data_IF_848494015600
#
_entry.id   IF_848494015600
#
_cell.length_a   1.000
_cell.length_b   1.000
_cell.length_c   1.000
_cell.angle_alpha   90.00
_cell.angle_beta   90.00
_cell.angle_gamma   90.00
#
_symmetry.space_group_name_H-M   'P 1'
#
loop_
_entity.id
_entity.type
_entity.pdbx_description
1 polymer ?
#
# COMPACT_ATOMS: atom_id res chain seq x y z
N UNK A 1 -3.60 -10.69 -19.91
CA UNK A 1 -4.25 -9.34 -19.85
C UNK A 1 -2.76 -8.44 -19.78
N UNK A 2 -2.85 -7.17 -20.44
CA UNK A 2 -1.58 -6.28 -20.34
C UNK A 2 -1.57 -4.97 -19.37
N UNK A 3 -0.97 -5.78 -18.21
CA UNK A 3 -1.04 -5.07 -16.65
C UNK A 3 -0.68 -3.54 -16.50
N UNK A 4 0.42 -3.67 -17.58
CA UNK A 4 1.15 -1.83 -18.02
C UNK A 4 0.19 -1.23 -18.73
N UNK A 5 -0.42 -1.71 -19.76
CA UNK A 5 -1.26 -0.84 -20.71
C UNK A 5 -2.44 -0.19 -19.91
N UNK A 6 -2.76 -1.26 -19.19
CA UNK A 6 -4.33 -1.35 -17.85
C UNK A 6 -3.41 0.14 -16.88
N UNK A 7 -2.33 -0.08 -15.80
CA UNK A 7 -1.73 0.87 -15.51
C UNK A 7 -1.72 2.34 -15.92
N UNK A 8 -1.21 2.16 -17.13
CA UNK A 8 -1.34 3.58 -18.10
C UNK A 8 -2.52 4.25 -18.12
N UNK A 9 -3.39 3.42 -18.54
CA UNK A 9 -4.47 3.75 -18.76
C UNK A 9 -5.53 4.65 -17.33
N UNK A 10 -5.71 3.82 -16.48
CA UNK A 10 -5.70 4.35 -15.49
C UNK A 10 -5.04 5.19 -14.67
N UNK A 11 -3.75 6.11 -15.17
CA UNK A 11 -3.58 7.23 -14.54
C UNK A 11 -4.46 8.73 -15.41
N UNK A 12 -5.13 8.31 -16.54
CA UNK A 12 -6.02 8.97 -17.12
C UNK A 12 -7.06 8.74 -16.88
N UNK A 13 -7.63 7.68 -16.74
CA UNK A 13 -8.91 7.24 -16.84
C UNK A 13 -9.41 6.51 -15.68
N UNK A 14 -10.04 7.19 -14.70
CA UNK A 14 -10.19 6.76 -13.20
C UNK A 14 -11.62 7.10 -12.79
N UNK A 15 -12.39 6.39 -11.95
CA UNK A 15 -13.61 6.97 -11.31
C UNK A 15 -12.91 7.63 -10.17
N UNK A 16 -12.30 7.14 -9.50
CA UNK A 16 -11.83 7.62 -8.10
C UNK A 16 -10.24 7.88 -7.69
N UNK A 17 -9.61 9.32 -7.68
CA UNK A 17 -8.49 9.26 -6.83
C UNK A 17 -8.36 9.79 -5.73
N UNK A 18 -7.49 9.00 -4.83
CA UNK A 18 -6.86 9.03 -3.63
C UNK A 18 -5.53 9.58 -3.23
N UNK A 19 -5.45 10.38 -2.11
CA UNK A 19 -3.99 10.81 -2.21
C UNK A 19 -3.92 10.99 -0.68
N UNK A 20 -2.73 10.41 0.08
CA UNK A 20 -2.31 10.17 1.44
C UNK A 20 -0.51 11.12 1.52
N UNK A 21 -0.93 12.02 2.74
CA UNK A 21 -0.10 12.93 2.73
C UNK A 21 0.48 12.16 3.86
N UNK A 22 1.72 12.72 4.59
CA UNK A 22 2.09 12.52 6.05
C UNK A 22 1.53 12.91 7.17
N UNK A 23 0.83 13.81 7.09
CA UNK A 23 0.13 14.32 8.01
C UNK A 23 -1.01 13.45 8.75
N UNK A 24 -1.97 12.38 7.67
CA UNK A 24 -2.61 11.99 7.20
C UNK A 24 -1.98 10.70 8.02
N UNK A 25 -1.12 9.87 8.02
CA UNK A 25 -0.08 8.87 8.04
C UNK A 25 0.40 8.83 9.75
N UNK A 26 0.48 9.99 10.26
CA UNK A 26 1.34 10.24 11.33
C UNK A 26 1.43 9.08 12.11
N UNK A 27 0.25 8.97 12.86
CA UNK A 27 0.35 7.68 13.28
C UNK A 27 1.04 6.13 13.27
N UNK A 28 0.86 6.03 11.35
CA UNK A 28 1.59 5.28 11.00
C UNK A 28 2.71 4.50 11.04
N UNK A 29 3.78 5.70 10.97
CA UNK A 29 5.09 5.68 11.52
C UNK A 29 5.63 5.44 13.16
N UNK A 30 6.87 5.13 13.06
CA UNK A 30 8.00 4.89 14.54
C UNK A 30 8.39 6.08 15.03
N UNK A 31 8.93 6.94 14.20
CA UNK A 31 9.75 8.18 14.50
C UNK A 31 8.99 9.16 14.59
N UNK A 32 7.82 9.33 15.47
CA UNK A 32 6.97 10.62 15.93
C UNK A 32 8.01 12.54 16.05
N UNK A 33 9.05 12.28 16.42
CA UNK A 33 10.10 13.07 16.67
C UNK A 33 9.97 13.54 14.83
N UNK A 34 10.92 12.62 14.44
CA UNK A 34 10.80 12.91 12.50
C UNK A 34 9.62 13.20 12.19
N UNK A 35 8.65 12.40 12.42
CA UNK A 35 7.46 13.16 11.70
C UNK A 35 7.17 14.64 11.34
N UNK A 36 6.88 15.18 13.02
CA UNK A 36 6.61 16.13 13.21
C UNK A 36 7.41 17.28 13.13
N UNK A 37 9.32 16.82 13.02
CA UNK A 37 9.80 17.46 12.23
C UNK A 37 9.59 17.96 10.77
N UNK A 38 9.38 17.13 9.89
CA UNK A 38 9.09 17.03 8.93
C UNK A 38 7.98 18.20 8.33
N UNK A 39 6.76 17.65 9.25
CA UNK A 39 5.82 18.60 9.14
C UNK A 39 5.62 20.16 9.08
N UNK A 40 6.63 20.61 10.24
CA UNK A 40 7.03 22.04 10.53
C UNK A 40 6.85 22.74 9.02
N UNK A 41 7.66 21.69 8.64
CA UNK A 41 7.85 22.49 7.44
C UNK A 41 7.41 22.12 5.40
N UNK A 42 6.96 20.89 5.64
CA UNK A 42 6.63 20.17 4.47
C UNK A 42 5.26 19.21 4.94
N UNK A 43 4.52 18.71 3.83
CA UNK A 43 3.26 17.82 4.39
C UNK A 43 3.29 17.06 2.96
N UNK A 44 4.76 15.83 2.95
CA UNK A 44 4.77 15.05 1.68
C UNK A 44 3.98 14.04 1.27
N UNK A 45 3.30 13.84 0.03
CA UNK A 45 2.39 13.14 -0.59
C UNK A 45 3.31 11.80 -0.43
N UNK A 46 2.75 10.65 0.41
CA UNK A 46 3.40 9.40 0.82
C UNK A 46 2.73 8.59 -0.82
N UNK A 47 1.17 8.23 -0.96
CA UNK A 47 1.29 7.43 -2.20
C UNK A 47 -0.26 8.27 -2.71
N UNK A 48 -0.64 7.69 -3.74
CA UNK A 48 -1.64 8.33 -4.64
C UNK A 48 -1.86 6.59 -4.81
N UNK A 49 -3.28 6.70 -5.44
CA UNK A 49 -4.39 5.49 -5.52
C UNK A 49 -5.32 6.14 -7.69
N UNK A 50 -5.26 5.62 -7.65
CA UNK A 50 -6.16 5.44 -8.97
C UNK A 50 -7.41 4.30 -9.17
N UNK A 51 -8.46 4.58 -9.07
CA UNK A 51 -9.57 3.59 -9.01
C UNK A 51 -10.89 3.46 -10.07
N UNK A 52 -11.30 2.64 -10.70
CA UNK A 52 -12.35 2.28 -11.41
C UNK A 52 -12.58 0.58 -10.63
N UNK A 53 -13.97 0.71 -12.20
CA UNK A 53 -14.56 -0.84 -12.00
C UNK A 53 -13.96 -1.47 -13.10
N UNK A 54 -13.18 -2.52 -12.63
CA UNK A 54 -12.90 -3.37 -13.16
C UNK A 54 -13.58 -4.55 -14.03
N UNK A 55 -14.65 -4.82 -13.04
CA UNK A 55 -16.13 -5.59 -13.69
C UNK A 55 -17.16 -5.77 -12.84
N UNK A 56 -18.08 -6.51 -12.87
CA UNK A 56 -19.47 -6.06 -11.95
C UNK A 56 -19.00 -5.74 -10.39
N UNK A 57 -18.27 -6.95 -9.94
CA UNK A 57 -17.73 -7.32 -8.85
C UNK A 57 -16.71 -6.78 -8.20
N UNK A 58 -16.01 -5.98 -8.53
CA UNK A 58 -14.43 -5.70 -8.56
C UNK A 58 -14.01 -4.40 -8.79
N UNK A 59 -13.66 -3.97 -8.19
CA UNK A 59 -12.87 -2.33 -8.37
C UNK A 59 -11.18 -3.37 -8.78
N UNK A 60 -10.65 -2.21 -9.62
CA UNK A 60 -9.21 -1.89 -9.93
C UNK A 60 -8.73 -0.83 -9.27
N UNK A 61 -7.34 -0.83 -8.92
CA UNK A 61 -7.12 0.08 -8.10
C UNK A 61 -5.40 0.16 -8.47
N UNK A 62 -4.74 1.49 -9.11
CA UNK A 62 -3.28 1.45 -9.52
C UNK A 62 -3.25 2.07 -8.20
N UNK A 63 -2.13 1.93 -7.14
CA UNK A 63 -1.51 2.47 -6.31
C UNK A 63 -0.10 2.88 -6.44
N UNK A 64 0.46 4.23 -6.42
CA UNK A 64 1.47 4.99 -6.88
C UNK A 64 2.57 5.18 -5.51
N UNK A 65 3.24 4.38 -4.41
CA UNK A 65 3.83 4.86 -3.40
C UNK A 65 5.42 5.23 -3.80
N UNK A 66 5.32 7.02 -3.37
CA UNK A 66 6.48 7.51 -3.81
C UNK A 66 8.02 6.80 -3.11
N UNK A 67 8.93 7.33 -3.88
CA UNK A 67 10.66 6.93 -2.88
C UNK A 67 10.14 7.60 -1.80
N UNK A 68 10.62 7.45 -1.04
CA UNK A 68 11.17 8.00 0.70
C UNK A 68 11.38 6.89 1.95
N UNK A 69 11.69 7.87 2.65
CA UNK A 69 11.58 7.10 4.07
C UNK A 69 11.03 7.98 5.47
N UNK A 70 11.31 7.65 6.34
CA UNK A 70 10.61 8.28 7.41
C UNK A 70 11.95 7.84 9.19
N UNK A 71 13.24 8.60 9.04
CA UNK A 71 13.95 7.74 9.78
C UNK A 71 14.24 6.46 9.82
N UNK A 72 14.36 6.19 8.20
CA UNK A 72 14.85 5.11 7.72
C UNK A 72 13.67 4.10 7.87
N UNK A 73 12.05 4.41 8.35
CA UNK A 73 11.18 3.53 8.07
C UNK A 73 10.48 3.84 6.43
N UNK A 74 10.52 3.04 5.54
CA UNK A 74 10.21 3.04 4.21
C UNK A 74 8.54 3.50 4.43
N UNK A 75 8.36 4.30 3.14
CA UNK A 75 7.16 4.98 2.71
C UNK A 75 5.93 3.91 2.48
N UNK A 76 5.11 4.02 2.81
CA UNK A 76 4.26 2.87 2.63
C UNK A 76 2.68 3.38 2.63
N UNK A 77 1.69 2.44 2.26
CA UNK A 77 0.30 2.78 2.24
C UNK A 77 -0.30 2.55 3.30
N UNK A 78 -1.69 3.00 4.00
CA UNK A 78 -1.60 3.51 5.63
C UNK A 78 -2.36 1.30 6.13
N UNK A 79 -2.51 1.24 4.64
CA UNK A 79 -2.93 -0.67 5.22
C UNK A 79 -4.48 -0.34 6.15
N UNK A 80 -5.28 -1.70 5.44
CA UNK A 80 -5.91 -1.83 6.29
C UNK A 80 -6.54 -3.44 6.48
N UNK A 81 -7.56 -4.03 7.41
CA UNK A 81 -8.28 -5.06 7.11
C UNK A 81 -10.05 -5.09 6.39
N UNK A 82 -9.89 -5.70 5.44
CA UNK A 82 -10.99 -5.95 4.68
C UNK A 82 -12.48 -6.26 5.78
N UNK A 83 -13.29 -4.84 5.88
CA UNK A 83 -14.73 -5.15 6.48
C UNK A 83 -15.73 -6.27 6.44
N UNK A 84 -15.74 -6.68 5.30
CA UNK A 84 -16.39 -7.82 4.60
C UNK A 84 -15.42 -8.97 4.50
N UNK A 85 -14.89 -9.94 4.96
CA UNK A 85 -13.99 -10.74 4.59
C UNK A 85 -13.63 -11.60 3.22
N UNK A 86 -12.71 -10.90 2.52
CA UNK A 86 -12.18 -10.83 0.87
C UNK A 86 -11.00 -10.76 0.54
N UNK A 87 -10.71 -12.13 -0.59
CA UNK A 87 -9.23 -11.47 -0.98
C UNK A 87 -9.13 -10.47 -1.67
N UNK A 88 -7.60 -9.83 -1.95
CA UNK A 88 -7.31 -9.31 -2.43
C UNK A 88 -6.15 -9.41 -3.54
N UNK A 89 -6.36 -8.94 -4.96
CA UNK A 89 -5.00 -9.71 -5.74
C UNK A 89 -4.00 -8.23 -6.10
N UNK A 90 -2.44 -8.71 -5.82
CA UNK A 90 -1.60 -7.72 -5.98
C UNK A 90 -0.85 -7.67 -7.43
N UNK A 91 -0.23 -7.11 -8.10
CA UNK A 91 0.34 -7.07 -9.22
C UNK A 91 1.37 -6.21 -9.53
N UNK A 92 2.49 -6.35 -9.65
CA UNK A 92 3.74 -5.13 -10.26
C UNK A 92 3.20 -4.63 -10.93
N UNK A 93 3.85 -3.45 -10.93
CA UNK A 93 3.84 -2.65 -12.24
C UNK A 93 5.11 -2.28 -12.30
N UNK A 94 5.71 -1.37 -11.39
CA UNK A 94 7.41 -0.59 -11.66
C UNK A 94 7.80 -0.46 -10.13
N UNK A 95 8.63 -0.68 -9.79
CA UNK A 95 9.77 0.09 -8.77
C UNK A 95 9.77 -1.74 -7.75
N UNK A 96 10.39 -1.82 -6.63
CA UNK A 96 10.65 -2.88 -6.08
C UNK A 96 9.93 -2.54 -4.28
N UNK A 97 8.71 -3.54 -4.16
CA UNK A 97 8.29 -3.61 -3.01
C UNK A 97 7.28 -4.81 -2.49
N UNK A 98 7.13 -5.26 -0.86
CA UNK A 98 6.77 -6.00 -0.27
C UNK A 98 5.13 -5.63 0.18
N UNK A 99 4.49 -6.90 0.52
CA UNK A 99 3.07 -6.47 0.88
C UNK A 99 3.23 -7.57 2.25
N UNK A 100 3.25 -6.49 3.61
CA UNK A 100 3.25 -6.70 4.78
C UNK A 100 1.49 -7.24 5.36
N UNK A 101 1.03 -8.45 5.67
CA UNK A 101 -0.13 -9.22 5.81
C UNK A 101 0.21 -9.86 7.63
N UNK A 102 -0.86 -9.26 8.07
CA UNK A 102 -1.03 -9.63 9.40
C UNK A 102 -2.10 -9.66 10.09
N UNK A 103 -2.44 -11.28 10.61
CA UNK A 103 -3.56 -10.94 11.57
C UNK A 103 -3.22 -11.64 12.28
N UNK A 104 -4.27 -11.78 13.35
CA UNK A 104 -4.06 -12.37 15.31
C UNK A 104 -2.76 -13.55 15.60
N UNK A 105 -2.77 -14.52 14.57
CA UNK A 105 -1.74 -15.49 14.81
C UNK A 105 -0.21 -15.49 14.13
N UNK A 106 -0.46 -14.74 12.81
CA UNK A 106 0.42 -14.85 11.89
C UNK A 106 1.07 -13.23 11.04
N UNK A 107 2.49 -13.46 10.79
CA UNK A 107 2.55 -12.06 10.35
C UNK A 107 3.76 -12.65 9.15
N UNK A 108 3.69 -12.28 7.93
CA UNK A 108 3.73 -12.54 6.50
C UNK A 108 4.44 -11.04 5.66
N UNK A 109 5.59 -11.40 4.75
CA UNK A 109 6.34 -10.48 4.08
C UNK A 109 6.72 -10.68 2.60
N UNK A 110 5.76 -10.61 1.83
CA UNK A 110 5.92 -10.92 0.64
C UNK A 110 6.37 -9.94 -0.47
N UNK A 111 7.67 -10.37 -0.88
CA UNK A 111 8.13 -9.37 -1.91
C UNK A 111 6.98 -9.70 -3.07
N UNK A 112 6.64 -7.98 -3.45
CA UNK A 112 6.34 -7.90 -5.29
C UNK A 112 7.15 -8.75 -6.25
N UNK A 113 6.77 -9.25 -7.24
CA UNK A 113 7.39 -10.10 -8.12
C UNK A 113 6.83 -9.69 -9.47
N UNK A 114 8.14 -9.32 -10.47
CA UNK A 114 7.41 -8.84 -11.76
C UNK A 114 6.68 -10.39 -12.39
N UNK A 115 5.34 -10.50 -13.09
CA UNK A 115 4.52 -11.59 -13.73
C UNK A 115 4.01 -12.55 -12.70
N UNK A 116 4.69 -12.21 -11.24
CA UNK A 116 3.72 -12.81 -10.06
C UNK A 116 2.76 -12.21 -9.74
N UNK A 117 1.27 -12.66 -9.41
CA UNK A 117 0.31 -11.72 -9.10
C UNK A 117 0.14 -12.13 -7.49
N UNK A 118 0.02 -11.43 -6.54
CA UNK A 118 0.25 -11.79 -4.81
C UNK A 118 -1.28 -11.77 -4.48
N UNK A 119 -1.99 -13.51 -3.60
CA UNK A 119 -3.00 -13.22 -2.97
C UNK A 119 -2.74 -12.45 -1.45
N UNK A 120 -3.46 -11.56 -1.13
CA UNK A 120 -3.89 -10.91 0.08
C UNK A 120 -5.43 -12.42 0.55
N UNK A 121 -5.05 -13.07 1.41
CA UNK A 121 -5.93 -14.08 2.04
C UNK A 121 -6.90 -13.18 2.91
N UNK A 122 -8.03 -13.88 2.63
CA UNK A 122 -9.17 -13.50 4.00
C UNK A 122 -8.53 -13.22 5.36
N UNK A 123 -9.31 -12.23 6.02
CA UNK A 123 -9.00 -12.14 7.31
C UNK A 123 -7.13 -11.28 7.55
N UNK A 124 -6.51 -10.93 6.74
CA UNK A 124 -5.32 -10.23 7.28
C UNK A 124 -5.21 -9.42 6.75
N UNK A 125 -4.95 -8.17 7.85
CA UNK A 125 -4.89 -6.64 7.40
C UNK A 125 -3.77 -6.64 6.60
N UNK A 126 -3.28 -5.64 5.82
CA UNK A 126 -2.42 -5.64 4.91
C UNK A 126 -1.67 -4.23 4.36
N UNK A 127 -1.12 -3.97 4.48
CA UNK A 127 -0.11 -2.85 3.51
C UNK A 127 1.08 -2.99 2.97
N UNK A 128 1.49 -2.30 1.80
CA UNK A 128 2.22 -1.99 1.09
C UNK A 128 3.20 -1.50 1.08
N UNK A 129 4.92 -1.85 0.94
CA UNK A 129 5.81 -0.69 1.42
C UNK A 129 6.46 -1.06 -0.07
N UNK A 130 7.10 0.38 -0.28
CA UNK A 130 7.94 0.94 -1.17
C UNK A 130 9.11 0.33 -0.46
N UNK A 131 10.63 -0.63 -0.87
CA UNK A 131 11.77 -0.61 -0.18
C UNK A 131 12.83 -0.37 -1.70
N UNK A 132 12.32 0.24 -2.13
CA UNK A 132 13.59 0.69 -3.94
C UNK A 132 13.53 1.83 -3.83
N UNK A 133 14.31 2.08 -4.93
CA UNK A 133 14.82 3.23 -5.04
C UNK A 133 14.65 4.08 -5.91
N UNK A 134 13.12 3.83 -6.40
CA UNK A 134 12.10 4.73 -7.29
C UNK A 134 10.57 4.14 -6.76
N UNK A 135 9.57 5.04 -6.71
CA UNK A 135 8.60 4.96 -6.88
C UNK A 135 7.68 3.85 -7.51
N UNK A 136 7.30 3.22 -6.24
CA UNK A 136 6.37 1.54 -6.44
C UNK A 136 5.20 1.88 -7.22
N UNK A 137 4.93 0.94 -8.30
CA UNK A 137 3.84 0.51 -8.84
C UNK A 137 2.67 -0.45 -8.78
N UNK A 138 1.82 -0.81 -8.23
CA UNK A 138 1.08 -1.50 -8.24
C UNK A 138 -0.29 -1.65 -8.71
N UNK A 139 -0.80 -2.78 -9.08
CA UNK A 139 -2.28 -2.78 -9.07
C UNK A 139 -3.01 -3.06 -8.05
N UNK A 140 -3.99 -3.20 -7.71
CA UNK A 140 -4.95 -4.04 -6.63
C UNK A 140 -6.34 -4.77 -7.07
N UNK A 141 -6.83 -5.46 -7.49
CA UNK A 141 -8.39 -6.06 -7.66
C UNK A 141 -9.24 -6.55 -6.39
N UNK A 142 -10.18 -6.33 -5.67
CA UNK A 142 -10.82 -6.53 -4.83
C UNK A 142 -12.45 -6.12 -5.10
N UNK A 143 -13.29 -6.98 -3.88
CA UNK A 143 -14.37 -7.12 -3.96
C UNK A 143 -15.21 -5.55 -3.88
N UNK A 144 -16.26 -4.92 -4.88
CA UNK A 144 -16.38 -3.66 -4.42
C UNK A 144 -17.46 -3.01 -2.94
N UNK A 145 -17.65 -4.13 -2.83
CA UNK A 145 -18.42 -4.74 -1.22
C UNK A 145 -17.25 -5.10 0.07
N UNK A 146 -15.95 -5.00 -0.28
CA UNK A 146 -14.69 -5.38 0.91
C UNK A 146 -14.65 -4.28 2.44
N UNK A 147 -15.06 -2.96 1.58
CA UNK A 147 -15.02 -2.31 2.45
C UNK A 147 -13.57 -1.86 3.04
N UNK A 148 -13.33 -1.13 3.83
CA UNK A 148 -11.90 -0.67 4.28
C UNK A 148 -11.95 -0.53 6.15
N UNK A 149 -11.64 -1.20 7.01
CA UNK A 149 -10.69 -0.52 7.97
C UNK A 149 -9.64 -0.48 8.42
N UNK A 150 -9.76 1.17 8.63
CA UNK A 150 -8.48 1.32 8.85
C UNK A 150 -7.85 1.60 10.31
N UNK A 151 -8.79 1.25 11.47
CA UNK A 151 -7.89 1.09 12.60
C UNK A 151 -6.94 0.20 13.18
N UNK A 152 -6.53 -0.68 11.92
CA UNK A 152 -5.63 -1.15 12.47
C UNK A 152 -4.21 -1.12 12.50
N UNK A 153 -3.79 -1.86 13.83
CA UNK A 153 -2.07 -1.33 14.21
C UNK A 153 -0.84 -2.39 13.24
N UNK A 154 -0.36 -2.25 12.79
CA UNK A 154 0.70 -2.74 12.40
C UNK A 154 1.90 -3.40 13.45
N UNK A 155 1.98 -4.86 13.67
CA UNK A 155 3.35 -4.78 14.44
C UNK A 155 4.40 -4.79 14.11
N UNK A 156 4.56 -4.89 12.84
CA UNK A 156 5.81 -5.23 11.99
C UNK A 156 6.26 -3.82 11.88
N UNK A 157 7.50 -3.25 11.12
CA UNK A 157 8.02 -1.72 10.88
C UNK A 157 8.95 -2.44 9.85
N UNK A 158 9.11 -2.12 8.44
CA UNK A 158 10.34 -2.19 7.42
C UNK A 158 10.99 -0.79 7.71
N UNK A 159 12.40 -0.90 8.00
CA UNK A 159 13.31 0.17 7.86
C UNK A 159 14.66 -0.45 6.63
N UNK A 160 15.43 0.92 6.34
CA UNK A 160 15.83 0.39 5.05
C UNK A 160 17.20 -0.81 5.57
N UNK A 161 17.80 -1.14 7.02
CA UNK A 161 18.25 -2.43 7.42
C UNK A 161 17.33 -3.17 8.03
N UNK A 162 16.43 -3.46 8.72
CA UNK A 162 16.06 -4.01 9.23
C UNK A 162 14.54 -4.16 9.23
N UNK A 163 14.01 -5.53 9.71
CA UNK A 163 12.65 -5.51 10.49
C UNK A 163 12.91 -5.78 11.60
N UNK A 164 11.76 -4.31 12.51
CA UNK A 164 11.36 -4.91 13.91
C UNK A 164 10.13 -5.20 14.31
N UNK A 165 9.88 -5.55 14.93
CA UNK A 165 8.76 -6.08 15.88
C UNK A 165 8.34 -4.73 16.85
N UNK A 166 7.43 -4.91 16.78
CA UNK A 166 7.21 -3.58 18.03
C UNK A 166 6.19 -4.35 18.77
#
# INVERSE_FOLDING_TARGET
MNWQKIAQNLKKNYEKKGERKLKEMKKDYFSQKEVNKILKNNNPIIYKTYTRDFDRDHFITLTVIKKGNIDGEYYMTKGHLHKVPSKEDYILIKGKGVVLMENKKNSKIVNLKKDKKINVPKNYAHRTINNGDENLEFLSIYKKNAGHDYRIEFKRKLFKNYISLI
#
